data_IF_497703021221
#
_entry.id   IF_497703021221
#
_cell.length_a   1.000
_cell.length_b   1.000
_cell.length_c   1.000
_cell.angle_alpha   90.00
_cell.angle_beta   90.00
_cell.angle_gamma   90.00
#
_symmetry.space_group_name_H-M   'P 1'
#
loop_
_entity.id
_entity.type
_entity.pdbx_description
1 polymer ?
#
# COMPACT_ATOMS: atom_id res chain seq x y z
N UNK A 1 -5.02 24.32 19.12
CA UNK A 1 -4.54 24.12 19.63
C UNK A 1 -4.24 23.18 19.13
N UNK A 2 -3.92 22.94 18.76
CA UNK A 2 -3.39 21.99 18.34
C UNK A 2 -3.11 21.53 18.88
N UNK A 3 -2.97 21.62 18.37
CA UNK A 3 -2.62 20.23 18.94
C UNK A 3 -2.60 19.58 18.30
N UNK A 4 -1.91 19.14 17.86
CA UNK A 4 -1.46 18.17 17.47
C UNK A 4 -0.95 17.62 17.67
N UNK A 5 -0.76 17.33 17.99
CA UNK A 5 -0.42 16.14 18.75
C UNK A 5 0.27 15.62 18.03
N UNK A 6 1.34 15.52 18.37
CA UNK A 6 2.90 15.36 17.14
C UNK A 6 2.51 13.81 17.48
N UNK A 7 2.51 13.35 16.04
CA UNK A 7 3.04 11.33 16.45
C UNK A 7 3.96 11.10 17.19
N UNK A 8 4.16 10.20 17.53
CA UNK A 8 5.35 9.31 18.35
C UNK A 8 6.49 9.62 17.45
N UNK A 9 7.66 10.38 18.25
CA UNK A 9 8.93 10.64 17.74
C UNK A 9 9.62 9.20 17.33
N UNK A 10 9.25 8.14 17.77
CA UNK A 10 9.75 7.11 17.73
C UNK A 10 9.19 6.69 16.20
N UNK A 11 8.70 6.65 15.20
CA UNK A 11 8.26 6.64 14.15
C UNK A 11 7.91 7.09 13.21
N UNK A 12 8.03 6.44 11.94
CA UNK A 12 7.98 7.20 10.72
C UNK A 12 6.90 6.56 10.05
N UNK A 13 6.26 7.16 8.77
CA UNK A 13 5.58 6.70 7.90
C UNK A 13 6.89 6.21 6.58
N UNK A 14 6.08 5.33 6.06
CA UNK A 14 7.04 4.83 5.08
C UNK A 14 6.25 4.50 4.02
N UNK A 15 6.41 4.19 3.06
CA UNK A 15 5.89 3.58 1.72
C UNK A 15 6.45 3.03 0.55
N UNK A 16 6.03 2.05 0.67
CA UNK A 16 6.52 1.06 -0.81
C UNK A 16 5.98 1.17 -1.83
N UNK A 17 6.53 0.66 -3.11
CA UNK A 17 5.44 0.56 -4.23
C UNK A 17 5.12 -1.26 -4.35
N UNK A 18 4.42 -1.11 -4.68
CA UNK A 18 3.78 -2.50 -5.27
C UNK A 18 2.93 -3.06 -6.30
N UNK A 19 3.00 -3.89 -7.24
CA UNK A 19 2.02 -4.05 -8.38
C UNK A 19 1.31 -5.47 -7.85
N UNK A 20 0.06 -5.56 -8.34
CA UNK A 20 -0.62 -6.98 -7.81
C UNK A 20 -1.79 -6.74 -9.09
N UNK A 21 -2.38 -8.43 -9.70
CA UNK A 21 -3.28 -8.37 -10.38
C UNK A 21 -4.35 -9.55 -9.93
N UNK A 22 -5.41 -9.89 -10.77
CA UNK A 22 -6.24 -10.63 -10.20
C UNK A 22 -7.44 -10.41 -11.71
N UNK A 23 -7.80 -11.72 -11.68
CA UNK A 23 -9.14 -11.88 -12.56
C UNK A 23 -10.24 -11.43 -11.90
N UNK A 24 -10.60 -11.44 -10.54
CA UNK A 24 -11.63 -11.28 -9.90
C UNK A 24 -11.71 -9.89 -9.75
N UNK A 25 -11.32 -9.05 -9.96
CA UNK A 25 -11.90 -7.54 -9.78
C UNK A 25 -10.66 -6.56 -8.93
N UNK A 26 -10.89 -5.35 -8.54
CA UNK A 26 -9.89 -4.45 -8.77
C UNK A 26 -9.67 -4.83 -6.99
N UNK A 27 -10.67 -4.84 -6.38
CA UNK A 27 -10.56 -4.99 -4.96
C UNK A 27 -8.98 -6.22 -4.47
N UNK A 28 -9.40 -7.64 -5.33
CA UNK A 28 -8.81 -8.48 -5.42
C UNK A 28 -7.23 -8.16 -5.61
N UNK A 29 -7.05 -8.09 -7.23
CA UNK A 29 -5.75 -6.82 -7.26
C UNK A 29 -5.35 -6.19 -6.25
N UNK A 30 -5.84 -5.43 -5.46
CA UNK A 30 -5.33 -4.13 -4.41
C UNK A 30 -4.58 -5.43 -3.39
N UNK A 31 -5.42 -6.29 -2.99
CA UNK A 31 -5.49 -7.08 -1.86
C UNK A 31 -4.00 -8.17 -1.92
N UNK A 32 -3.75 -8.15 -3.65
CA UNK A 32 -2.59 -9.04 -4.36
C UNK A 32 -1.40 -8.02 -3.91
N UNK A 33 -1.94 -6.64 -4.57
CA UNK A 33 -0.58 -5.82 -4.79
C UNK A 33 0.22 -5.46 -3.05
N UNK A 34 -1.03 -5.42 -2.33
CA UNK A 34 -0.21 -5.56 -1.08
C UNK A 34 0.07 -6.31 0.07
N UNK A 35 -0.09 -7.61 -0.36
CA UNK A 35 0.32 -8.93 -0.28
C UNK A 35 2.11 -8.89 -1.11
N UNK A 36 2.11 -8.64 -1.99
CA UNK A 36 3.57 -8.82 -2.92
C UNK A 36 4.56 -7.76 -1.97
N UNK A 37 3.91 -6.35 -1.31
CA UNK A 37 4.63 -5.72 -1.08
C UNK A 37 5.08 -6.36 0.33
N UNK A 38 5.11 -7.57 0.85
CA UNK A 38 5.21 -8.30 2.00
C UNK A 38 5.44 -7.24 3.35
N UNK A 39 4.39 -6.17 3.32
CA UNK A 39 4.36 -5.20 4.50
C UNK A 39 3.98 -5.68 5.19
N UNK A 40 4.09 -6.04 6.80
CA UNK A 40 3.32 -6.60 7.72
C UNK A 40 2.10 -6.15 8.42
N UNK A 41 2.07 -4.71 8.96
CA UNK A 41 0.63 -4.11 9.24
C UNK A 41 0.92 -2.93 8.42
N UNK A 42 0.28 -3.84 7.22
CA UNK A 42 -0.05 -1.78 6.48
C UNK A 42 -0.97 -0.71 6.88
N UNK A 43 -0.71 0.00 6.91
CA UNK A 43 -1.45 1.35 7.78
C UNK A 43 -2.64 1.89 6.35
N UNK A 44 -2.15 2.16 5.38
CA UNK A 44 -2.89 2.98 4.52
C UNK A 44 -1.85 2.04 2.90
N UNK A 45 -3.39 2.46 2.05
CA UNK A 45 -2.97 2.06 0.03
C UNK A 45 -3.45 2.88 -0.45
N UNK A 46 -2.42 3.48 -0.80
CA UNK A 46 -2.60 4.79 -2.10
C UNK A 46 -2.74 3.85 -3.64
N UNK A 47 -3.91 3.95 -4.63
CA UNK A 47 -3.87 3.10 -5.58
C UNK A 47 -3.38 4.24 -6.62
N UNK A 48 -1.81 4.20 -7.51
CA UNK A 48 -1.30 5.29 -8.04
C UNK A 48 -1.86 4.80 -9.54
N UNK A 49 -2.16 3.84 -10.42
CA UNK A 49 -2.61 3.42 -11.29
C UNK A 49 -3.36 2.11 -11.22
N UNK A 50 -4.35 2.13 -12.01
CA UNK A 50 -5.56 1.18 -12.56
C UNK A 50 -5.82 0.76 -13.97
N UNK A 51 -5.49 -0.27 -14.25
CA UNK A 51 -5.99 -1.08 -15.83
C UNK A 51 -6.03 -2.18 -15.86
N UNK A 52 -6.67 -2.49 -17.02
CA UNK A 52 -7.44 -3.74 -17.00
C UNK A 52 -7.13 -4.48 -18.52
N UNK A 53 -7.49 -5.69 -18.75
CA UNK A 53 -7.21 -6.24 -19.97
C UNK A 53 -8.67 -6.32 -20.53
N UNK A 54 -8.41 -6.07 -21.70
CA UNK A 54 -10.21 -6.05 -22.14
C UNK A 54 -10.43 -7.43 -22.92
N UNK A 55 -11.43 -8.29 -22.55
CA UNK A 55 -11.64 -9.54 -23.12
C UNK A 55 -12.30 -9.85 -24.27
N UNK A 56 -12.41 -8.63 -24.68
CA UNK A 56 -13.44 -8.37 -25.83
C UNK A 56 -14.86 -8.17 -25.52
N UNK A 57 -15.43 -8.16 -24.40
CA UNK A 57 -16.82 -8.01 -24.01
C UNK A 57 -16.38 -7.23 -22.40
N UNK A 58 -15.65 -7.77 -22.17
CA UNK A 58 -15.43 -7.41 -20.85
C UNK A 58 -14.32 -7.23 -20.02
N UNK A 59 -13.77 -6.71 -19.07
CA UNK A 59 -12.47 -6.38 -18.62
C UNK A 59 -12.16 -8.25 -17.89
N UNK A 60 -10.91 -8.52 -18.64
CA UNK A 60 -10.52 -9.71 -18.26
C UNK A 60 -9.61 -9.96 -17.00
N UNK A 61 -8.66 -9.42 -16.66
CA UNK A 61 -8.07 -9.21 -15.48
C UNK A 61 -7.50 -7.75 -15.47
N UNK A 62 -7.27 -7.58 -14.05
CA UNK A 62 -7.32 -6.72 -13.42
C UNK A 62 -6.01 -6.05 -12.97
N UNK A 63 -5.06 -4.86 -12.97
CA UNK A 63 -4.02 -5.01 -12.43
C UNK A 63 -4.38 -3.33 -11.78
N UNK A 64 -3.30 -3.18 -10.61
CA UNK A 64 -3.25 -2.07 -10.31
C UNK A 64 -1.78 -1.90 -9.82
N UNK A 65 -1.36 -0.38 -9.75
CA UNK A 65 0.27 0.28 -9.02
C UNK A 65 -0.12 0.87 -7.37
N UNK A 66 0.20 -0.01 -6.88
CA UNK A 66 -0.24 0.89 -5.37
C UNK A 66 1.25 2.04 -4.36
N UNK A 67 0.93 2.80 -3.72
CA UNK A 67 1.77 2.82 -2.61
C UNK A 67 1.06 2.29 -1.42
N UNK A 68 1.76 1.15 -0.46
CA UNK A 68 1.53 0.55 0.30
C UNK A 68 2.13 1.48 1.67
N UNK A 69 1.91 2.14 2.79
CA UNK A 69 1.99 2.89 3.80
C UNK A 69 2.15 2.07 4.81
N UNK A 70 3.32 2.03 5.67
CA UNK A 70 3.23 1.17 6.90
C UNK A 70 4.56 2.40 7.91
N UNK A 71 4.14 1.94 9.41
CA UNK A 71 5.19 2.83 9.84
C UNK A 71 5.82 1.66 10.14
N UNK A 72 7.09 2.59 10.45
CA UNK A 72 8.84 1.89 10.99
C UNK A 72 8.75 2.74 12.57
N UNK A 73 9.41 1.77 13.57
CA UNK A 73 10.20 2.64 14.31
C UNK A 73 11.40 3.39 13.91
N UNK A 74 11.81 4.16 14.44
CA UNK A 74 13.01 4.17 14.66
C UNK A 74 13.91 4.15 15.85
N UNK A 75 14.42 2.99 15.98
CA UNK A 75 15.42 2.49 16.57
C UNK A 75 16.66 3.11 16.34
N UNK A 76 17.04 3.42 15.94
CA UNK A 76 18.33 4.43 16.05
C UNK A 76 18.27 5.49 16.97
N UNK A 77 16.87 5.92 17.66
CA UNK A 77 16.56 7.04 18.17
C UNK A 77 16.24 6.55 19.54
N UNK A 78 16.73 5.15 19.61
CA UNK A 78 16.49 4.51 21.26
C UNK A 78 17.98 4.54 21.50
N UNK A 79 19.17 4.52 21.02
CA UNK A 79 20.02 4.78 21.20
C UNK A 79 20.67 5.01 21.80
N UNK A 80 20.76 5.19 21.98
CA UNK A 80 21.80 6.49 22.80
C UNK A 80 22.09 6.27 23.19
#
# INVERSE_FOLDING_TARGET
MPARRSPSPASVVRVTDATGGSPRGWDAAIVAAVKASEVKDPIGVEVVRMWAEWGGRKLSRYHVSVKVAYRQALKAATRT
#
